data_IF_731299033653
#
_entry.id   IF_731299033653
#
_cell.length_a   1.000
_cell.length_b   1.000
_cell.length_c   1.000
_cell.angle_alpha   90.00
_cell.angle_beta   90.00
_cell.angle_gamma   90.00
#
_symmetry.space_group_name_H-M   'P 1'
#
loop_
_entity.id
_entity.type
_entity.pdbx_description
1 polymer ?
#
# COMPACT_ATOMS: atom_id res chain seq x y z
N UNK A 1 -25.51 -44.96 75.96
CA UNK A 1 -25.26 -44.17 74.20
C UNK A 1 -24.27 -43.03 74.20
N UNK A 2 -23.13 -43.05 74.13
CA UNK A 2 -22.20 -41.76 73.95
C UNK A 2 -22.24 -41.24 72.88
N UNK A 3 -22.48 -39.94 73.14
CA UNK A 3 -22.79 -38.90 72.25
C UNK A 3 -21.26 -38.76 71.77
N UNK A 4 -21.18 -39.28 70.34
CA UNK A 4 -20.36 -38.94 69.28
C UNK A 4 -19.41 -37.76 68.83
N UNK A 5 -18.80 -37.03 69.60
CA UNK A 5 -18.32 -35.69 69.25
C UNK A 5 -17.76 -35.26 68.30
N UNK A 6 -18.86 -34.50 67.41
CA UNK A 6 -18.11 -34.70 65.88
C UNK A 6 -18.22 -33.26 65.79
N UNK A 7 -16.85 -32.88 66.75
CA UNK A 7 -16.52 -31.17 66.91
C UNK A 7 -15.71 -30.76 65.60
N UNK A 8 -14.87 -31.79 65.57
CA UNK A 8 -13.70 -31.71 63.95
C UNK A 8 -14.68 -31.41 62.67
N UNK A 9 -15.61 -32.58 62.32
CA UNK A 9 -16.35 -32.75 61.12
C UNK A 9 -17.30 -31.60 60.86
N UNK A 10 -17.78 -30.88 61.95
CA UNK A 10 -18.29 -29.16 62.22
C UNK A 10 -17.64 -28.50 61.58
N UNK A 11 -16.49 -28.70 62.28
CA UNK A 11 -15.28 -27.07 62.09
C UNK A 11 -14.84 -27.30 60.64
N UNK A 12 -14.59 -28.29 60.25
CA UNK A 12 -14.59 -28.24 58.41
C UNK A 12 -15.28 -28.14 57.49
N UNK A 13 -16.18 -28.28 58.18
CA UNK A 13 -17.69 -28.27 57.64
C UNK A 13 -17.73 -26.56 57.36
N UNK A 14 -17.69 -26.11 58.56
CA UNK A 14 -17.78 -24.41 58.23
C UNK A 14 -17.01 -23.79 57.98
N UNK A 15 -15.34 -24.15 58.47
CA UNK A 15 -14.41 -23.83 57.27
C UNK A 15 -14.36 -23.66 55.57
N UNK A 16 -14.76 -24.77 54.97
CA UNK A 16 -15.31 -24.97 53.76
C UNK A 16 -16.60 -24.20 53.19
N UNK A 17 -17.21 -24.26 54.04
CA UNK A 17 -18.38 -23.18 53.65
C UNK A 17 -18.09 -21.55 53.44
N UNK A 18 -17.13 -21.23 54.41
CA UNK A 18 -16.51 -19.96 54.80
C UNK A 18 -15.58 -19.80 53.39
N UNK A 19 -14.72 -20.28 53.36
CA UNK A 19 -14.21 -20.59 51.92
C UNK A 19 -14.59 -20.48 50.47
N UNK A 20 -15.59 -21.41 50.94
CA UNK A 20 -16.27 -21.33 49.35
C UNK A 20 -17.49 -20.10 48.71
N UNK A 21 -17.63 -19.39 50.21
CA UNK A 21 -18.96 -17.97 50.02
C UNK A 21 -18.01 -17.16 49.92
N UNK A 22 -16.30 -17.08 50.45
CA UNK A 22 -15.25 -16.21 50.07
C UNK A 22 -15.17 -16.40 48.20
N UNK A 23 -14.70 -17.37 47.58
CA UNK A 23 -14.85 -17.35 46.71
C UNK A 23 -15.65 -16.82 45.71
N UNK A 24 -17.41 -17.14 46.08
CA UNK A 24 -18.36 -17.05 45.29
C UNK A 24 -18.64 -15.58 45.40
N UNK A 25 -17.76 -14.93 46.51
CA UNK A 25 -18.22 -13.18 46.21
C UNK A 25 -16.89 -12.68 45.85
N UNK A 26 -16.23 -13.09 45.89
CA UNK A 26 -14.72 -12.47 44.58
C UNK A 26 -15.40 -12.61 43.50
N UNK A 27 -15.65 -13.77 42.87
CA UNK A 27 -16.47 -14.05 42.09
C UNK A 27 -17.48 -12.93 41.36
N UNK A 28 -18.33 -12.58 42.40
CA UNK A 28 -19.75 -11.80 41.80
C UNK A 28 -18.86 -10.52 42.22
N UNK A 29 -17.79 -10.19 42.82
CA UNK A 29 -17.29 -8.64 42.89
C UNK A 29 -16.50 -8.47 41.76
N UNK A 30 -15.36 -9.75 41.02
CA UNK A 30 -14.69 -9.50 39.93
C UNK A 30 -15.63 -9.74 39.14
N UNK A 31 -17.09 -10.42 38.96
CA UNK A 31 -17.63 -10.15 37.18
C UNK A 31 -18.66 -8.60 37.61
N UNK A 32 -18.62 -8.04 38.83
CA UNK A 32 -19.49 -6.48 38.81
C UNK A 32 -18.42 -5.90 38.65
N UNK A 33 -17.63 -5.97 38.94
CA UNK A 33 -16.50 -5.08 38.38
C UNK A 33 -15.51 -5.42 36.83
N UNK A 34 -15.77 -6.18 36.25
CA UNK A 34 -15.96 -6.40 34.72
C UNK A 34 -17.06 -5.77 34.64
N UNK A 35 -18.14 -5.91 34.72
CA UNK A 35 -19.25 -5.25 33.86
C UNK A 35 -19.28 -3.87 34.43
N UNK A 36 -19.03 -3.18 35.35
CA UNK A 36 -18.75 -1.99 35.42
C UNK A 36 -17.48 -0.90 34.58
N UNK A 37 -16.37 -2.01 34.61
CA UNK A 37 -15.33 -1.72 33.53
C UNK A 37 -15.67 -1.60 31.98
N UNK A 38 -16.91 -2.10 31.95
CA UNK A 38 -17.22 -2.78 30.42
C UNK A 38 -18.22 -1.52 30.40
N UNK A 39 -18.44 -0.59 30.96
CA UNK A 39 -19.84 0.63 30.89
C UNK A 39 -18.59 1.47 29.75
N UNK A 40 -18.70 1.32 28.57
CA UNK A 40 -18.42 2.16 27.59
C UNK A 40 -17.02 2.42 27.76
N UNK A 41 -16.11 1.31 27.07
CA UNK A 41 -15.05 1.92 26.72
C UNK A 41 -14.86 3.12 25.64
N UNK A 42 -14.27 4.47 26.38
CA UNK A 42 -14.27 5.27 25.94
C UNK A 42 -13.52 5.69 24.11
N UNK A 43 -12.60 4.91 24.19
CA UNK A 43 -12.38 4.40 22.57
C UNK A 43 -13.79 3.87 21.48
N UNK A 44 -14.70 3.52 21.68
CA UNK A 44 -15.90 3.18 21.27
C UNK A 44 -17.14 4.36 21.08
N UNK A 45 -16.79 5.17 22.47
CA UNK A 45 -17.63 6.32 22.16
C UNK A 45 -16.92 7.82 21.65
N UNK A 46 -15.32 7.72 21.67
CA UNK A 46 -14.22 8.64 20.91
C UNK A 46 -14.00 7.11 19.52
N UNK A 47 -14.37 6.99 18.76
CA UNK A 47 -13.57 6.53 17.52
C UNK A 47 -12.62 6.79 16.92
N UNK A 48 -10.78 6.96 18.12
CA UNK A 48 -10.66 7.61 17.75
C UNK A 48 -9.73 6.83 16.50
N UNK A 49 -10.12 8.11 15.09
CA UNK A 49 -9.97 7.04 13.84
C UNK A 49 -8.79 7.71 13.83
N UNK A 50 -7.30 7.39 14.30
CA UNK A 50 -6.35 8.47 13.96
C UNK A 50 -5.50 6.82 13.07
N UNK A 51 -5.41 5.61 13.73
CA UNK A 51 -4.90 4.64 13.69
C UNK A 51 -5.40 4.27 12.23
N UNK A 52 -6.56 4.04 11.52
CA UNK A 52 -7.09 3.61 10.00
C UNK A 52 -6.89 4.83 8.83
N UNK A 53 -6.26 6.14 9.25
CA UNK A 53 -6.54 6.71 8.12
C UNK A 53 -4.88 6.83 7.12
N UNK A 54 -4.06 6.09 7.97
CA UNK A 54 -2.54 5.92 8.00
C UNK A 54 -2.19 4.18 7.01
N UNK A 55 -3.38 3.59 6.79
CA UNK A 55 -2.80 2.01 6.71
C UNK A 55 -4.12 1.60 5.40
N UNK A 56 -4.61 2.41 5.10
CA UNK A 56 -5.54 2.37 3.55
C UNK A 56 -5.58 3.67 2.87
N UNK A 57 -4.59 3.89 1.66
CA UNK A 57 -4.48 4.88 0.86
C UNK A 57 -4.94 4.93 -0.82
N UNK A 58 -5.31 4.10 -1.29
CA UNK A 58 -5.99 4.16 -2.63
C UNK A 58 -6.13 5.40 -3.10
N UNK A 59 -5.58 5.78 -4.45
CA UNK A 59 -6.10 7.26 -5.06
C UNK A 59 -7.07 7.46 -4.99
N UNK A 60 -7.66 8.75 -5.23
CA UNK A 60 -8.72 9.36 -5.16
C UNK A 60 -8.70 10.24 -6.06
N UNK A 61 -9.43 10.99 -7.29
CA UNK A 61 -9.52 11.94 -8.08
C UNK A 61 -11.03 12.06 -8.13
N UNK A 62 -11.32 13.34 -7.39
CA UNK A 62 -12.94 13.55 -7.44
C UNK A 62 -13.17 14.48 -9.42
N UNK A 63 -14.23 14.23 -9.82
CA UNK A 63 -14.06 14.69 -11.15
C UNK A 63 -15.09 16.22 -11.03
N UNK A 64 -16.11 15.91 -11.05
CA UNK A 64 -16.96 17.74 -10.97
C UNK A 64 -17.52 17.55 -9.59
N UNK A 65 -17.62 18.47 -8.90
CA UNK A 65 -18.59 18.36 -7.79
C UNK A 65 -19.82 19.69 -7.81
N UNK A 66 -20.24 20.22 -8.81
CA UNK A 66 -21.09 20.65 -9.41
C UNK A 66 -22.60 20.05 -8.51
N UNK A 67 -23.05 20.60 -8.23
CA UNK A 67 -24.50 19.82 -7.63
C UNK A 67 -25.80 20.96 -8.11
N UNK A 68 -27.02 20.51 -8.24
CA UNK A 68 -27.89 21.71 -8.33
C UNK A 68 -28.58 22.09 -6.93
N UNK A 69 -28.59 21.50 -5.97
CA UNK A 69 -28.97 21.79 -4.69
C UNK A 69 -28.32 22.52 -4.06
N UNK A 70 -27.74 21.95 -3.35
CA UNK A 70 -26.24 22.87 -3.00
C UNK A 70 -25.26 22.50 -2.86
N UNK A 71 -24.51 23.65 -2.63
CA UNK A 71 -22.54 23.16 -3.08
C UNK A 71 -22.21 22.68 -2.23
N UNK A 72 -21.43 21.72 -2.50
CA UNK A 72 -20.38 20.52 -2.16
C UNK A 72 -18.99 21.38 -0.75
N UNK A 73 -19.59 21.65 0.56
CA UNK A 73 -18.34 22.32 0.88
C UNK A 73 -17.28 21.34 1.45
N UNK A 74 -15.70 21.82 1.31
CA UNK A 74 -14.56 20.50 0.81
C UNK A 74 -15.01 19.87 2.67
N UNK A 75 -14.55 20.67 3.28
CA UNK A 75 -14.79 19.82 4.33
C UNK A 75 -16.25 18.18 4.84
N UNK A 76 -16.83 18.59 3.89
CA UNK A 76 -17.61 18.02 4.04
C UNK A 76 -17.75 16.67 2.85
N UNK A 77 -16.67 17.45 1.53
CA UNK A 77 -16.11 15.92 1.23
C UNK A 77 -15.27 15.29 1.83
N UNK A 78 -14.15 15.87 2.02
CA UNK A 78 -12.99 15.44 2.57
C UNK A 78 -13.88 14.23 3.92
N UNK A 79 -14.98 14.15 4.75
CA UNK A 79 -15.51 13.15 5.53
C UNK A 79 -15.98 12.05 4.78
N UNK A 80 -17.11 12.56 3.60
CA UNK A 80 -17.84 11.49 2.84
C UNK A 80 -16.48 10.48 2.32
N UNK A 81 -15.22 10.96 1.32
CA UNK A 81 -14.34 10.42 0.87
C UNK A 81 -13.73 9.21 1.94
N UNK A 82 -13.52 9.82 3.19
CA UNK A 82 -12.65 9.09 4.21
C UNK A 82 -14.18 8.15 4.56
N UNK A 83 -15.04 8.31 5.06
CA UNK A 83 -15.93 7.30 5.55
C UNK A 83 -16.61 5.85 4.46
N UNK A 84 -16.68 6.96 2.77
CA UNK A 84 -16.32 5.99 1.57
C UNK A 84 -15.23 5.42 1.42
N UNK A 85 -13.84 5.53 2.08
CA UNK A 85 -12.82 4.74 1.88
C UNK A 85 -12.88 3.71 3.35
N UNK A 86 -13.38 3.94 3.98
CA UNK A 86 -13.37 3.18 5.46
C UNK A 86 -14.69 2.13 5.32
N UNK A 87 -15.60 2.43 4.39
CA UNK A 87 -16.52 1.20 3.96
C UNK A 87 -15.79 0.21 3.12
N UNK A 88 -14.79 0.35 2.15
CA UNK A 88 -14.41 -0.44 1.82
C UNK A 88 -13.49 -0.95 2.10
N UNK A 89 -12.22 -0.62 3.28
CA UNK A 89 -11.39 -1.29 4.14
C UNK A 89 -12.14 -2.18 4.96
N UNK A 90 -13.32 -1.85 5.53
CA UNK A 90 -14.20 -2.40 6.76
C UNK A 90 -14.34 -3.61 5.65
N UNK A 91 -15.40 -3.50 4.82
CA UNK A 91 -15.75 -4.78 4.04
C UNK A 91 -14.81 -5.60 3.44
N UNK A 92 -13.33 -5.33 3.11
CA UNK A 92 -12.16 -6.19 2.36
C UNK A 92 -11.46 -6.81 4.15
N UNK A 93 -11.32 -6.31 5.32
CA UNK A 93 -11.17 -6.89 6.38
C UNK A 93 -12.04 -7.91 6.77
N UNK A 94 -13.41 -7.50 6.62
CA UNK A 94 -14.69 -8.12 7.00
C UNK A 94 -14.63 -9.87 6.26
N UNK A 95 -14.57 -9.56 5.07
CA UNK A 95 -14.81 -10.23 3.84
C UNK A 95 -13.24 -11.47 4.20
N UNK A 96 -11.60 -10.82 4.70
CA UNK A 96 -10.69 -11.29 4.64
C UNK A 96 -10.76 -12.20 5.84
N UNK A 97 -11.00 -11.83 7.03
CA UNK A 97 -11.65 -12.61 8.57
C UNK A 97 -12.82 -13.30 8.60
N UNK A 98 -13.95 -13.25 7.61
CA UNK A 98 -15.22 -13.51 8.10
C UNK A 98 -15.62 -12.96 9.15
N UNK A 99 -15.48 -11.63 9.77
CA UNK A 99 -15.77 -10.97 10.90
C UNK A 99 -17.02 -10.26 10.49
N UNK A 100 -17.66 -9.64 11.18
CA UNK A 100 -18.51 -8.46 11.33
C UNK A 100 -18.40 -7.31 11.83
N UNK A 101 -17.58 -7.01 12.40
CA UNK A 101 -17.15 -6.07 12.91
C UNK A 101 -16.75 -4.80 12.76
N UNK A 102 -17.14 -3.67 13.38
CA UNK A 102 -17.17 -2.25 12.43
C UNK A 102 -18.19 -2.18 11.17
N UNK A 103 -18.93 -2.72 10.76
CA UNK A 103 -19.63 -3.09 9.55
C UNK A 103 -20.63 -1.70 9.63
N UNK A 104 -21.12 -1.84 11.29
CA UNK A 104 -22.57 -0.98 11.21
C UNK A 104 -21.64 0.57 11.04
N UNK A 105 -20.61 0.81 11.36
CA UNK A 105 -19.95 2.04 11.79
C UNK A 105 -20.25 2.89 9.99
N UNK A 106 -20.30 1.97 8.92
CA UNK A 106 -19.92 2.23 7.94
C UNK A 106 -21.05 1.69 6.73
N UNK A 107 -21.67 1.09 7.24
CA UNK A 107 -22.86 0.37 6.06
C UNK A 107 -24.85 0.81 7.05
N UNK A 108 -25.53 1.55 6.08
CA UNK A 108 -26.98 1.64 7.14
C UNK A 108 -27.25 0.24 7.68
N UNK A 109 -28.73 0.01 8.56
CA UNK A 109 -29.36 -0.93 9.09
C UNK A 109 -29.26 -2.07 7.77
N UNK A 110 -30.17 -1.63 6.36
CA UNK A 110 -30.76 -2.28 5.48
C UNK A 110 -29.61 -3.15 4.48
N UNK A 111 -28.50 -1.68 4.34
CA UNK A 111 -27.23 -2.73 3.68
C UNK A 111 -26.43 -3.71 4.05
N UNK A 112 -26.00 -3.74 5.63
CA UNK A 112 -25.10 -4.34 6.40
C UNK A 112 -25.93 -5.93 5.77
N UNK A 113 -27.26 -5.91 5.83
CA UNK A 113 -27.41 -7.23 5.51
C UNK A 113 -27.10 -8.39 4.52
N UNK A 114 -26.41 -8.33 3.32
CA UNK A 114 -26.32 -8.58 2.19
C UNK A 114 -24.81 -8.90 2.31
N UNK A 115 -23.71 -7.95 3.07
CA UNK A 115 -22.52 -8.22 3.35
C UNK A 115 -22.57 -8.86 4.63
N UNK A 116 -23.46 -9.16 5.51
CA UNK A 116 -23.60 -10.39 6.67
C UNK A 116 -23.75 -11.58 5.84
N UNK A 117 -24.49 -11.73 4.93
CA UNK A 117 -24.69 -12.59 4.32
C UNK A 117 -24.10 -13.24 3.42
N UNK A 118 -23.46 -12.66 3.14
CA UNK A 118 -21.90 -13.26 2.70
C UNK A 118 -20.96 -13.33 3.10
N UNK A 119 -20.84 -13.18 4.45
CA UNK A 119 -19.77 -13.52 5.50
C UNK A 119 -20.21 -14.90 6.06
N UNK A 120 -21.41 -15.03 6.33
CA UNK A 120 -22.06 -16.23 6.62
C UNK A 120 -21.95 -17.19 5.88
N UNK A 121 -22.00 -16.86 4.54
CA UNK A 121 -22.24 -18.19 3.32
C UNK A 121 -20.20 -18.34 3.16
N UNK A 122 -19.29 -16.87 3.25
CA UNK A 122 -18.19 -17.67 3.37
C UNK A 122 -17.41 -18.39 4.79
N UNK A 123 -17.90 -17.72 5.57
CA UNK A 123 -17.57 -18.54 6.54
C UNK A 123 -17.79 -20.35 6.68
N UNK A 124 -19.38 -20.89 6.10
CA UNK A 124 -19.59 -21.66 6.15
C UNK A 124 -19.08 -22.30 5.32
N UNK A 125 -18.32 -22.39 3.82
CA UNK A 125 -18.28 -22.60 2.95
C UNK A 125 -16.79 -22.60 3.29
N UNK A 126 -15.85 -22.26 4.28
CA UNK A 126 -15.00 -22.02 4.17
C UNK A 126 -13.77 -20.94 3.45
N UNK A 127 -14.76 -20.24 3.05
CA UNK A 127 -14.06 -18.97 1.77
C UNK A 127 -13.20 -17.78 2.60
N UNK A 128 -12.66 -17.84 2.14
CA UNK A 128 -11.93 -15.95 2.68
C UNK A 128 -11.24 -15.30 1.35
N UNK A 129 -11.77 -13.98 1.63
CA UNK A 129 -11.51 -13.15 0.55
C UNK A 129 -10.39 -11.87 0.99
N UNK A 130 -9.00 -11.64 -0.09
CA UNK A 130 -8.41 -11.04 0.56
C UNK A 130 -8.47 -9.61 -0.50
N UNK A 131 -9.12 -8.73 -0.35
CA UNK A 131 -8.72 -7.61 -1.43
C UNK A 131 -8.66 -5.96 -0.69
N UNK A 132 -8.08 -5.17 -2.15
CA UNK A 132 -7.76 -3.95 -1.91
C UNK A 132 -8.36 -3.11 -3.23
N UNK A 133 -8.75 -1.70 -2.90
CA UNK A 133 -8.43 -1.28 -4.25
C UNK A 133 -7.47 -0.61 -4.57
N UNK A 134 -7.15 0.17 -5.32
CA UNK A 134 -6.10 1.18 -5.57
C UNK A 134 -6.79 2.32 -6.24
N UNK A 135 -7.36 2.28 -6.63
CA UNK A 135 -7.52 3.97 -7.65
C UNK A 135 -9.48 3.99 -7.71
N UNK A 136 -10.03 5.10 -7.33
CA UNK A 136 -11.08 5.64 -6.93
C UNK A 136 -11.04 6.56 -8.49
N UNK A 137 -12.52 6.88 -8.70
CA UNK A 137 -12.44 8.33 -9.87
C UNK A 137 -14.29 8.89 -9.58
N UNK A 138 -14.72 9.41 -8.22
CA UNK A 138 -15.91 9.82 -7.63
C UNK A 138 -16.07 11.26 -8.57
N UNK A 139 -17.39 10.80 -9.20
CA UNK A 139 -18.46 11.86 -10.04
C UNK A 139 -18.89 12.12 -9.05
N UNK A 140 -19.87 13.48 -8.19
CA UNK A 140 -20.98 13.91 -7.69
C UNK A 140 -21.95 13.78 -8.39
N UNK A 141 -23.24 12.77 -8.14
CA UNK A 141 -24.47 13.41 -8.81
C UNK A 141 -25.21 14.16 -8.51
N UNK A 142 -25.61 14.12 -6.72
CA UNK A 142 -26.87 14.39 -6.47
C UNK A 142 -26.33 15.01 -4.19
N UNK A 143 -26.11 15.66 -4.07
CA UNK A 143 -25.87 16.22 -3.15
C UNK A 143 -27.40 16.65 -2.64
N UNK A 144 -27.66 16.33 -1.37
CA UNK A 144 -29.32 16.80 -0.81
C UNK A 144 -29.16 18.08 -0.26
N UNK A 145 -30.47 19.48 -0.33
CA UNK A 145 -30.29 20.61 0.43
C UNK A 145 -29.89 20.52 2.04
N UNK A 146 -30.62 19.41 2.41
CA UNK A 146 -30.26 19.42 4.07
C UNK A 146 -29.12 18.77 4.42
N UNK A 147 -28.25 18.51 3.14
CA UNK A 147 -27.26 17.61 3.35
C UNK A 147 -26.47 16.68 4.30
N UNK A 148 -28.24 15.84 4.09
CA UNK A 148 -28.01 14.36 4.69
C UNK A 148 -27.71 13.03 3.56
N UNK A 149 -27.77 13.66 2.43
CA UNK A 149 -27.71 12.62 1.78
C UNK A 149 -26.98 13.08 0.32
N UNK A 150 -25.50 11.73 0.56
CA UNK A 150 -24.93 12.35 -0.98
C UNK A 150 -25.01 11.10 -2.08
N UNK A 151 -25.25 11.05 -3.36
CA UNK A 151 -24.93 10.09 -4.24
C UNK A 151 -24.04 10.74 -5.46
N UNK A 152 -23.20 9.26 -5.68
CA UNK A 152 -21.73 9.72 -6.49
C UNK A 152 -21.90 7.97 -7.51
N UNK A 153 -20.88 8.63 -8.68
CA UNK A 153 -20.76 7.37 -9.31
C UNK A 153 -19.35 7.44 -9.04
N UNK A 154 -18.28 6.50 -8.78
CA UNK A 154 -17.44 6.10 -8.57
C UNK A 154 -16.87 5.31 -9.66
N UNK A 155 -16.14 6.00 -10.67
CA UNK A 155 -15.93 5.58 -12.02
C UNK A 155 -14.36 4.24 -11.77
N UNK A 156 -14.56 3.30 -12.95
CA UNK A 156 -13.29 2.36 -13.15
C UNK A 156 -12.71 2.41 -12.07
N UNK A 157 -13.09 1.88 -10.80
CA UNK A 157 -12.39 1.19 -9.70
C UNK A 157 -11.26 0.07 -10.42
N UNK A 158 -10.51 0.56 -9.80
CA UNK A 158 -9.59 -0.64 -10.08
C UNK A 158 -9.22 -1.51 -7.89
N UNK A 159 -9.52 -3.08 -8.35
CA UNK A 159 -10.34 -3.92 -6.97
C UNK A 159 -8.85 -4.97 -7.79
N UNK A 160 -7.53 -5.25 -6.54
CA UNK A 160 -7.35 -6.58 -6.58
C UNK A 160 -7.63 -7.52 -5.60
N UNK A 161 -8.15 -8.90 -5.87
CA UNK A 161 -8.65 -9.78 -5.34
C UNK A 161 -7.78 -10.89 -5.18
N UNK A 162 -8.02 -11.70 -4.01
CA UNK A 162 -7.49 -13.27 -3.82
C UNK A 162 -8.64 -14.02 -3.11
N UNK A 163 -9.23 -14.99 -4.35
CA UNK A 163 -9.69 -15.51 -3.28
C UNK A 163 -9.33 -16.73 -2.82
N UNK A 164 -9.67 -17.28 -1.57
CA UNK A 164 -9.29 -18.30 -1.06
C UNK A 164 -10.56 -19.83 -0.77
N UNK A 165 -10.08 -20.94 -0.83
CA UNK A 165 -11.12 -22.35 -0.52
C UNK A 165 -10.57 -23.19 0.37
N UNK A 166 -10.51 -23.34 1.56
CA UNK A 166 -9.71 -24.33 2.33
C UNK A 166 -8.53 -23.72 2.58
N UNK A 167 -8.02 -22.65 2.82
CA UNK A 167 -6.82 -21.85 2.79
C UNK A 167 -6.11 -22.25 1.75
N UNK A 168 -6.72 -22.34 0.30
CA UNK A 168 -5.72 -22.59 -0.95
C UNK A 168 -6.44 -21.63 -2.03
N UNK A 169 -5.32 -20.69 -2.49
CA UNK A 169 -5.73 -19.78 -3.36
C UNK A 169 -6.51 -20.46 -4.33
N UNK A 170 -7.35 -20.06 -5.14
CA UNK A 170 -8.57 -20.39 -6.10
C UNK A 170 -8.48 -19.81 -7.32
N UNK A 171 -8.46 -17.86 -6.97
CA UNK A 171 -8.64 -17.34 -7.67
C UNK A 171 -7.47 -15.61 -7.89
N UNK A 172 -7.53 -15.29 -8.32
CA UNK A 172 -6.85 -13.90 -8.29
C UNK A 172 -6.90 -13.09 -9.43
N UNK A 173 -7.43 -11.95 -8.98
CA UNK A 173 -8.12 -11.34 -10.21
C UNK A 173 -7.91 -9.82 -9.74
N UNK A 174 -7.63 -9.26 -10.90
CA UNK A 174 -8.17 -7.68 -11.24
C UNK A 174 -8.97 -7.56 -11.90
N UNK A 175 -9.74 -6.44 -11.26
CA UNK A 175 -10.88 -6.30 -11.56
C UNK A 175 -11.38 -4.83 -11.79
N UNK A 176 -12.19 -4.21 -12.81
CA UNK A 176 -12.22 -2.53 -12.71
C UNK A 176 -13.50 -2.46 -13.54
N UNK A 177 -14.64 -1.66 -12.53
CA UNK A 177 -15.93 -1.64 -12.47
C UNK A 177 -15.98 -0.08 -11.91
N UNK A 178 -17.35 0.19 -12.59
CA UNK A 178 -17.74 1.27 -11.86
C UNK A 178 -19.06 1.08 -10.71
N UNK A 179 -18.78 2.03 -10.09
CA UNK A 179 -19.59 1.59 -8.61
C UNK A 179 -20.94 3.33 -8.54
N UNK A 180 -22.13 2.71 -8.23
CA UNK A 180 -22.99 4.02 -7.71
C UNK A 180 -23.42 3.94 -6.76
N UNK A 181 -23.16 4.69 -6.27
CA UNK A 181 -22.85 4.73 -4.42
C UNK A 181 -24.04 5.76 -4.33
N UNK A 182 -24.79 5.44 -2.99
CA UNK A 182 -25.49 6.36 -2.05
C UNK A 182 -25.16 6.15 -0.80
N UNK A 183 -24.98 7.27 -0.22
CA UNK A 183 -25.01 7.62 0.97
C UNK A 183 -25.19 8.54 2.21
N UNK A 184 -25.65 8.26 3.67
CA UNK A 184 -26.79 9.09 4.51
C UNK A 184 -25.93 9.32 5.61
N UNK A 185 -25.67 10.26 5.97
CA UNK A 185 -25.57 10.77 7.28
C UNK A 185 -26.39 10.62 8.34
N UNK A 186 -25.98 10.07 8.75
CA UNK A 186 -25.99 9.45 10.40
C UNK A 186 -25.26 9.01 11.50
N UNK A 187 -25.38 9.79 12.60
CA UNK A 187 -24.76 9.74 13.87
C UNK A 187 -23.59 10.64 13.55
N UNK A 188 -23.65 11.37 12.49
CA UNK A 188 -22.59 11.84 12.19
C UNK A 188 -21.73 11.19 11.28
N UNK A 189 -22.32 10.28 10.68
CA UNK A 189 -20.90 9.18 10.19
C UNK A 189 -21.93 9.41 8.75
N UNK A 190 -20.90 8.92 7.48
CA UNK A 190 -21.38 8.85 6.32
C UNK A 190 -21.38 7.21 6.13
N UNK A 191 -22.45 7.02 5.90
CA UNK A 191 -22.63 5.50 5.96
C UNK A 191 -23.15 4.86 4.75
N UNK A 192 -22.78 4.23 3.69
CA UNK A 192 -23.37 3.33 2.63
C UNK A 192 -24.90 3.28 2.68
N UNK A 193 -25.89 3.30 1.75
CA UNK A 193 -27.39 3.18 1.75
C UNK A 193 -27.26 1.99 0.92
N UNK A 194 -26.77 2.59 -0.47
CA UNK A 194 -26.67 1.75 -1.43
C UNK A 194 -25.43 1.63 -2.14
N UNK A 195 -25.04 0.90 -2.43
CA UNK A 195 -23.65 0.63 -3.39
C UNK A 195 -24.21 -0.56 -4.94
N UNK A 196 -24.03 -0.22 -5.57
CA UNK A 196 -24.24 -0.67 -7.37
C UNK A 196 -23.05 -1.31 -7.84
N UNK A 197 -22.58 -2.37 -8.29
CA UNK A 197 -21.68 -2.35 -9.19
C UNK A 197 -22.00 -2.51 -10.61
N UNK A 198 -21.40 -2.03 -11.58
CA UNK A 198 -21.79 -1.76 -12.80
C UNK A 198 -20.54 -2.38 -14.06
N UNK A 199 -20.75 -2.18 -15.12
CA UNK A 199 -19.61 -2.36 -15.97
C UNK A 199 -18.61 -0.96 -15.86
N UNK A 200 -17.44 -1.46 -16.24
CA UNK A 200 -16.26 -0.19 -16.23
C UNK A 200 -16.77 0.76 -17.54
N UNK A 201 -16.91 1.73 -17.43
CA UNK A 201 -16.77 3.12 -18.32
C UNK A 201 -15.39 2.94 -19.31
N UNK A 202 -15.55 3.31 -20.53
CA UNK A 202 -14.56 3.58 -21.90
C UNK A 202 -13.59 4.45 -21.01
N UNK A 203 -12.31 3.69 -20.85
CA UNK A 203 -10.93 4.89 -20.37
C UNK A 203 -10.85 5.65 -21.39
N UNK A 204 -10.86 6.77 -21.26
CA UNK A 204 -10.57 8.10 -22.05
C UNK A 204 -8.71 7.62 -22.46
N UNK A 205 -8.24 8.00 -23.60
CA UNK A 205 -7.23 8.14 -23.95
C UNK A 205 -6.20 9.26 -22.84
N UNK A 206 -4.84 8.54 -22.38
CA UNK A 206 -4.53 9.49 -22.03
C UNK A 206 -4.27 11.01 -22.94
N UNK A 207 -4.09 12.14 -22.14
CA UNK A 207 -3.96 13.18 -22.48
C UNK A 207 -2.26 13.71 -22.60
N UNK A 208 -1.84 12.98 -21.17
CA UNK A 208 -0.29 13.59 -21.25
C UNK A 208 0.70 13.57 -22.34
N UNK A 209 1.75 14.51 -22.62
CA UNK A 209 2.23 14.97 -23.47
C UNK A 209 3.74 14.25 -23.21
N UNK A 210 3.93 12.97 -24.28
CA UNK A 210 5.24 12.33 -23.48
C UNK A 210 6.23 12.51 -24.47
N UNK A 211 7.83 12.75 -23.97
CA UNK A 211 8.65 13.96 -24.81
C UNK A 211 10.47 13.46 -24.02
N UNK A 212 10.00 11.49 -24.09
CA UNK A 212 10.98 11.19 -23.43
C UNK A 212 12.88 11.25 -23.79
N UNK A 213 13.29 11.97 -22.69
CA UNK A 213 15.03 12.17 -23.19
C UNK A 213 15.89 10.93 -23.19
N UNK A 214 15.32 9.63 -22.58
CA UNK A 214 16.11 8.66 -22.81
C UNK A 214 14.93 7.44 -23.34
N UNK A 215 14.90 6.63 -24.51
CA UNK A 215 14.05 5.57 -25.01
C UNK A 215 14.70 4.72 -25.41
N UNK A 216 14.28 3.20 -25.03
CA UNK A 216 14.44 2.24 -25.48
C UNK A 216 14.06 1.83 -27.41
N UNK A 217 15.33 1.49 -28.15
CA UNK A 217 15.27 1.13 -29.57
C UNK A 217 15.65 0.19 -29.70
N UNK A 218 15.11 -1.37 -30.19
CA UNK A 218 15.43 -2.88 -29.95
C UNK A 218 16.38 -2.80 -28.85
N UNK A 219 17.33 -3.19 -28.73
CA UNK A 219 18.00 -4.06 -27.64
C UNK A 219 19.20 -2.43 -27.03
N UNK A 220 18.76 -1.22 -27.50
CA UNK A 220 19.90 0.03 -26.74
C UNK A 220 18.89 1.06 -26.10
N UNK A 221 19.57 1.79 -25.41
CA UNK A 221 19.10 2.88 -24.48
C UNK A 221 19.47 4.14 -25.91
N UNK A 222 18.41 5.08 -25.75
CA UNK A 222 18.96 6.35 -27.11
C UNK A 222 18.81 7.36 -25.91
N UNK A 223 19.64 7.82 -25.86
CA UNK A 223 19.38 9.60 -25.14
C UNK A 223 19.72 10.66 -25.76
N UNK A 224 18.44 11.31 -26.54
CA UNK A 224 18.01 12.54 -27.35
C UNK A 224 19.03 11.98 -28.97
N UNK A 225 18.24 10.55 -29.27
CA UNK A 225 18.90 10.14 -30.05
C UNK A 225 19.79 9.54 -30.61
N UNK A 226 20.73 9.51 -29.46
CA UNK A 226 22.15 9.03 -29.75
C UNK A 226 22.38 7.79 -28.92
N UNK A 227 23.01 6.72 -29.60
CA UNK A 227 23.31 5.28 -28.11
C UNK A 227 23.89 5.98 -26.96
N UNK A 228 23.08 5.34 -25.78
CA UNK A 228 23.84 5.68 -24.42
C UNK A 228 24.25 4.51 -23.90
N UNK A 229 25.42 4.16 -23.76
CA UNK A 229 26.00 2.97 -22.91
C UNK A 229 25.91 3.66 -21.52
N UNK A 230 25.25 2.78 -20.77
CA UNK A 230 25.43 2.94 -19.05
C UNK A 230 26.71 2.47 -18.50
N UNK A 231 27.82 3.38 -17.89
CA UNK A 231 29.03 2.37 -17.32
C UNK A 231 28.91 3.44 -16.07
N UNK A 232 28.15 2.40 -15.01
CA UNK A 232 28.03 3.14 -13.34
C UNK A 232 28.42 2.27 -12.61
N UNK A 233 27.94 2.83 -11.17
CA UNK A 233 28.33 1.97 -10.31
C UNK A 233 26.97 2.53 -9.08
N UNK A 234 26.66 1.24 -8.35
CA UNK A 234 26.00 1.10 -7.30
C UNK A 234 26.36 2.55 -5.69
N UNK A 235 25.97 3.31 -5.72
CA UNK A 235 26.41 4.33 -4.98
C UNK A 235 25.92 4.83 -3.40
N UNK A 236 27.03 4.44 -2.33
CA UNK A 236 26.28 4.98 -1.42
C UNK A 236 27.42 5.80 -0.77
N UNK A 237 27.42 7.20 -0.04
CA UNK A 237 28.93 7.96 0.25
C UNK A 237 30.02 7.15 1.49
N UNK A 238 30.88 6.92 1.10
CA UNK A 238 31.90 6.71 1.71
C UNK A 238 31.90 5.71 3.57
N UNK A 239 31.21 7.22 4.13
CA UNK A 239 30.89 7.05 5.82
C UNK A 239 29.61 7.41 5.88
N UNK A 240 28.71 6.77 4.80
CA UNK A 240 26.93 6.89 5.28
C UNK A 240 26.41 5.51 4.64
N UNK A 241 27.02 4.35 4.56
CA UNK A 241 26.32 3.23 3.45
C UNK A 241 25.02 2.73 3.90
N UNK A 242 24.43 2.26 2.84
CA UNK A 242 23.23 2.19 3.44
C UNK A 242 22.59 3.26 4.11
N UNK A 243 22.88 4.34 4.25
CA UNK A 243 22.12 5.24 4.81
C UNK A 243 22.41 6.93 4.18
N UNK A 244 22.34 7.02 2.46
CA UNK A 244 22.65 8.48 1.75
C UNK A 244 21.77 9.57 2.64
N UNK A 245 20.63 9.45 2.97
CA UNK A 245 19.90 10.42 3.26
C UNK A 245 19.47 10.44 4.66
N UNK A 246 20.12 9.90 5.49
CA UNK A 246 20.35 10.04 7.14
C UNK A 246 20.75 11.63 7.33
N UNK A 247 21.10 11.67 8.79
CA UNK A 247 22.06 12.67 9.32
C UNK A 247 23.33 12.80 9.01
N UNK A 248 23.92 11.96 8.53
CA UNK A 248 25.36 12.37 7.75
C UNK A 248 25.61 12.71 6.64
N UNK A 249 24.14 12.77 6.00
CA UNK A 249 24.47 13.36 4.92
C UNK A 249 24.57 15.05 4.17
N UNK A 250 25.89 14.99 3.01
CA UNK A 250 26.81 15.86 3.43
C UNK A 250 26.63 16.32 1.59
N UNK A 251 26.45 17.71 1.26
CA UNK A 251 26.67 17.42 -0.64
C UNK A 251 28.04 17.55 -0.84
N UNK A 252 29.12 18.17 -0.09
CA UNK A 252 30.71 18.07 -0.42
C UNK A 252 30.98 17.12 -0.31
N UNK A 253 30.85 15.80 0.08
CA UNK A 253 31.50 14.53 0.15
C UNK A 253 30.55 14.33 -0.86
N UNK A 254 29.22 14.26 -1.15
CA UNK A 254 28.64 13.75 -2.80
C UNK A 254 29.34 14.33 -3.94
N UNK A 255 29.68 15.05 -4.05
CA UNK A 255 30.09 16.40 -4.91
C UNK A 255 31.30 15.69 -5.27
N UNK A 256 32.56 15.62 -4.14
CA UNK A 256 34.10 15.04 -4.46
C UNK A 256 33.34 13.88 -5.10
N UNK A 257 32.59 12.69 -4.23
CA UNK A 257 32.75 11.42 -4.79
C UNK A 257 32.27 11.23 -6.43
N UNK A 258 31.35 11.93 -6.90
CA UNK A 258 30.72 12.76 -8.23
C UNK A 258 32.36 12.84 -8.99
N UNK A 259 32.94 13.82 -8.81
CA UNK A 259 34.34 14.10 -9.05
C UNK A 259 35.24 12.84 -9.27
N UNK A 260 35.72 12.01 -8.70
CA UNK A 260 35.64 10.41 -8.44
C UNK A 260 35.01 9.67 -9.58
N UNK A 261 34.17 9.65 -9.40
CA UNK A 261 33.29 8.63 -10.84
C UNK A 261 33.32 9.12 -11.70
N UNK A 262 33.31 10.60 -12.43
CA UNK A 262 33.54 10.80 -13.58
C UNK A 262 34.80 10.67 -14.20
N UNK A 263 35.93 11.21 -12.60
CA UNK A 263 37.44 11.00 -13.17
C UNK A 263 38.02 9.49 -13.70
N UNK A 264 36.67 8.40 -13.15
CA UNK A 264 37.36 6.97 -13.60
C UNK A 264 36.43 6.68 -15.11
N UNK A 265 35.91 7.68 -15.48
CA UNK A 265 35.16 7.33 -17.11
C UNK A 265 34.24 7.10 -16.90
N UNK A 266 33.15 7.17 -15.64
CA UNK A 266 31.48 6.51 -15.56
C UNK A 266 30.81 7.60 -15.66
N UNK A 267 29.85 7.29 -16.57
CA UNK A 267 28.70 7.86 -16.76
C UNK A 267 27.67 8.00 -15.91
N UNK A 268 27.17 7.38 -14.72
CA UNK A 268 26.04 7.26 -14.26
C UNK A 268 26.23 6.58 -13.17
N UNK A 269 25.20 6.60 -11.80
CA UNK A 269 24.83 5.64 -10.58
C UNK A 269 23.60 5.46 -10.54
N UNK A 270 23.84 4.34 -9.22
CA UNK A 270 22.70 3.68 -8.95
C UNK A 270 22.43 3.68 -7.25
N UNK A 271 21.37 4.74 -7.03
CA UNK A 271 20.97 5.37 -5.52
C UNK A 271 19.85 4.23 -5.39
N UNK A 272 19.57 4.34 -3.56
CA UNK A 272 18.76 3.52 -3.27
C UNK A 272 17.87 4.48 -1.78
N UNK A 273 16.40 4.16 -2.11
CA UNK A 273 15.56 5.04 -1.61
C UNK A 273 15.19 4.16 -0.48
N UNK A 274 15.46 4.58 0.98
CA UNK A 274 14.98 2.86 2.37
C UNK A 274 13.02 3.71 2.06
N UNK A 275 12.11 2.83 1.78
CA UNK A 275 10.92 3.14 2.41
C UNK A 275 10.56 3.95 3.30
N UNK A 276 10.96 2.71 4.70
CA UNK A 276 10.62 3.12 5.72
C UNK A 276 11.20 4.84 6.35
N UNK A 277 12.70 4.94 6.04
CA UNK A 277 13.45 5.78 6.40
C UNK A 277 12.63 7.32 5.70
N UNK A 278 12.54 7.14 4.56
CA UNK A 278 11.69 8.45 3.45
C UNK A 278 10.55 8.73 4.16
N UNK A 279 10.01 8.20 5.38
CA UNK A 279 7.97 7.99 5.50
C UNK A 279 7.14 7.21 5.32
N UNK A 280 7.73 5.98 4.31
CA UNK A 280 6.41 5.51 3.91
C UNK A 280 5.74 6.24 2.66
N UNK A 281 3.98 5.78 3.14
CA UNK A 281 3.21 6.72 2.18
C UNK A 281 3.34 8.30 2.92
N UNK A 282 3.91 8.93 3.98
CA UNK A 282 4.34 9.50 4.43
C UNK A 282 5.22 10.34 3.87
N UNK A 283 5.83 10.79 2.78
CA UNK A 283 7.19 11.17 2.46
C UNK A 283 7.56 12.19 3.50
N UNK A 284 8.65 12.38 4.28
CA UNK A 284 9.28 13.39 5.18
C UNK A 284 9.66 14.32 4.07
N UNK A 285 9.14 15.59 3.70
CA UNK A 285 9.65 16.64 3.11
C UNK A 285 11.69 17.06 2.89
N UNK A 286 12.19 16.92 4.32
CA UNK A 286 13.36 16.49 4.18
C UNK A 286 14.21 15.88 3.55
N UNK A 287 13.42 14.77 3.50
CA UNK A 287 14.15 13.13 2.71
C UNK A 287 14.31 13.58 1.01
N UNK A 288 12.92 14.23 0.73
CA UNK A 288 13.00 15.38 -0.62
C UNK A 288 13.55 15.82 -0.98
N UNK A 289 14.06 17.30 -0.16
CA UNK A 289 15.18 18.07 -0.59
C UNK A 289 16.52 17.32 -0.48
N UNK A 290 16.99 16.04 0.11
CA UNK A 290 18.44 15.60 0.16
C UNK A 290 18.23 15.01 -1.10
N UNK A 291 17.37 14.27 -1.49
CA UNK A 291 17.32 13.44 -2.75
C UNK A 291 17.22 14.73 -4.08
N UNK A 292 17.03 15.57 -3.97
CA UNK A 292 16.75 16.70 -5.07
C UNK A 292 18.43 17.61 -4.80
N UNK A 293 19.05 17.72 -3.87
CA UNK A 293 20.25 17.78 -3.42
C UNK A 293 21.35 17.05 -4.66
N UNK A 294 21.25 15.51 -4.36
CA UNK A 294 22.12 14.94 -4.95
C UNK A 294 21.57 14.47 -6.18
N UNK A 295 20.22 14.71 -6.91
CA UNK A 295 20.36 14.46 -8.04
C UNK A 295 20.47 16.17 -8.80
N UNK A 296 20.46 17.02 -8.62
CA UNK A 296 21.08 18.77 -9.30
C UNK A 296 22.32 18.39 -9.06
N UNK A 297 23.23 17.75 -8.09
CA UNK A 297 24.83 17.74 -8.15
C UNK A 297 24.94 16.47 -9.61
N UNK A 298 24.24 15.32 -9.59
CA UNK A 298 24.71 14.16 -10.51
C UNK A 298 24.47 15.16 -11.70
N UNK A 299 23.21 15.98 -11.99
CA UNK A 299 23.25 16.87 -13.41
C UNK A 299 24.17 17.75 -13.32
N UNK A 300 24.46 18.62 -12.86
CA UNK A 300 25.54 19.52 -12.40
C UNK A 300 27.08 18.62 -13.10
N UNK A 301 27.34 17.77 -12.76
CA UNK A 301 28.55 16.55 -13.22
C UNK A 301 28.39 16.12 -14.33
N UNK A 302 27.01 15.96 -15.00
CA UNK A 302 26.39 15.46 -16.15
C UNK A 302 26.99 13.60 -15.75
N UNK A 303 26.34 13.52 -14.72
CA UNK A 303 26.06 11.87 -14.60
C UNK A 303 24.68 11.91 -14.14
N UNK A 304 24.27 10.32 -15.10
CA UNK A 304 22.60 10.03 -14.89
C UNK A 304 22.41 8.90 -13.72
N UNK A 305 21.34 8.74 -13.33
CA UNK A 305 20.84 8.17 -12.16
C UNK A 305 19.50 7.50 -12.37
N UNK A 306 19.73 6.20 -11.92
CA UNK A 306 18.96 5.09 -11.68
C UNK A 306 18.29 5.15 -9.92
N UNK A 307 17.25 5.38 -10.15
CA UNK A 307 16.70 5.47 -8.57
C UNK A 307 15.84 4.29 -8.21
N UNK A 308 15.95 3.53 -7.37
CA UNK A 308 15.65 2.35 -6.66
C UNK A 308 14.62 2.87 -5.45
N UNK A 309 13.77 2.45 -5.98
CA UNK A 309 12.00 3.03 -4.85
C UNK A 309 12.24 2.18 -3.92
N UNK A 310 12.15 1.04 -3.88
CA UNK A 310 11.82 0.47 -2.29
C UNK A 310 12.90 0.05 -1.51
N UNK A 311 14.22 0.20 -1.76
CA UNK A 311 15.41 -0.24 -0.67
C UNK A 311 14.95 -0.95 0.40
N UNK A 312 15.17 -2.14 0.87
CA UNK A 312 15.12 -3.19 2.38
C UNK A 312 13.41 -3.32 2.61
N UNK A 313 12.54 -3.07 1.67
CA UNK A 313 11.25 -3.36 1.68
C UNK A 313 10.87 -4.28 2.01
N UNK A 314 10.02 -5.48 2.30
CA UNK A 314 9.55 -6.73 2.36
C UNK A 314 8.41 -7.12 2.89
N UNK A 315 7.11 -5.85 3.14
CA UNK A 315 5.59 -6.38 3.20
C UNK A 315 5.11 -6.71 1.68
N UNK A 316 4.67 -7.40 1.01
CA UNK A 316 3.57 -7.64 0.07
C UNK A 316 2.24 -7.86 0.43
N UNK A 317 1.66 -7.37 1.69
CA UNK A 317 0.27 -7.72 1.74
C UNK A 317 -0.51 -6.52 1.11
N UNK A 318 -1.87 -7.19 0.40
CA UNK A 318 -2.78 -6.29 -0.31
C UNK A 318 -3.44 -5.01 0.56
N UNK A 319 -2.88 -4.86 1.66
CA UNK A 319 -3.05 -3.68 2.00
C UNK A 319 -1.98 -2.93 2.28
N UNK A 320 -0.78 -2.84 2.33
CA UNK A 320 0.19 -2.49 1.83
C UNK A 320 0.60 -1.89 0.50
N UNK A 321 -0.02 -2.18 -0.37
CA UNK A 321 -0.10 -2.04 -2.00
C UNK A 321 -0.63 -0.33 -2.05
N UNK A 322 -1.56 0.07 -1.02
CA UNK A 322 -1.90 1.63 -1.57
C UNK A 322 -0.82 2.24 -0.96
N UNK A 323 -0.36 1.77 0.37
CA UNK A 323 1.00 2.46 0.88
C UNK A 323 2.27 2.66 0.03
N UNK A 324 2.19 2.11 -0.82
CA UNK A 324 3.25 1.55 -1.52
C UNK A 324 3.05 2.26 -2.76
N UNK A 325 1.65 2.54 -3.41
CA UNK A 325 1.36 3.14 -4.49
C UNK A 325 1.30 4.26 -4.28
N UNK A 326 1.60 4.91 -2.70
CA UNK A 326 1.06 6.38 -2.69
C UNK A 326 3.10 7.13 -2.01
N UNK A 327 3.49 5.81 -1.65
CA UNK A 327 5.33 5.91 -1.48
C UNK A 327 5.55 6.58 -3.16
N UNK A 328 5.55 5.27 -3.88
CA UNK A 328 6.41 5.55 -5.37
C UNK A 328 5.43 6.65 -6.29
N UNK A 329 4.34 6.95 -6.46
CA UNK A 329 3.60 8.57 -6.28
C UNK A 329 4.11 9.91 -5.92
N UNK A 330 3.88 10.09 -4.83
CA UNK A 330 4.81 10.98 -4.31
C UNK A 330 6.34 11.56 -4.95
N UNK A 331 7.21 10.06 -4.79
CA UNK A 331 8.46 10.55 -4.69
C UNK A 331 8.88 11.02 -6.20
N UNK A 332 7.87 9.61 -7.45
CA UNK A 332 8.09 9.98 -8.66
C UNK A 332 7.69 11.14 -9.78
N UNK A 333 6.52 12.02 -8.89
CA UNK A 333 6.12 12.80 -9.49
C UNK A 333 6.67 13.85 -8.97
N UNK A 334 7.42 13.61 -7.95
CA UNK A 334 8.11 15.02 -7.35
C UNK A 334 9.48 15.34 -8.02
N UNK A 335 9.76 14.25 -9.17
CA UNK A 335 11.35 14.32 -9.75
C UNK A 335 10.98 13.77 -10.96
N UNK A 336 9.82 13.88 -12.24
CA UNK A 336 9.93 13.39 -13.03
C UNK A 336 9.97 14.14 -14.04
N UNK A 337 10.26 15.49 -14.02
CA UNK A 337 11.05 15.98 -14.91
C UNK A 337 12.85 16.64 -14.59
N UNK A 338 13.15 15.38 -13.80
CA UNK A 338 14.49 15.78 -13.53
C UNK A 338 15.47 14.75 -13.93
N UNK A 339 16.79 15.91 -14.86
CA UNK A 339 17.37 15.32 -16.32
C UNK A 339 18.14 14.40 -16.11
N UNK A 340 18.78 14.71 -14.92
CA UNK A 340 19.86 13.29 -14.23
C UNK A 340 19.55 11.78 -14.24
N UNK A 341 17.55 12.03 -14.48
CA UNK A 341 17.07 10.56 -14.13
C UNK A 341 17.14 9.79 -15.61
N UNK A 342 17.61 8.65 -15.64
CA UNK A 342 17.26 7.68 -16.65
C UNK A 342 16.41 6.46 -16.46
N UNK A 343 16.41 6.20 -15.19
CA UNK A 343 15.10 5.19 -14.90
C UNK A 343 14.61 5.19 -13.46
N UNK A 344 14.06 4.67 -13.19
CA UNK A 344 13.15 3.72 -11.45
C UNK A 344 13.16 2.91 -11.57
N UNK A 345 14.25 1.98 -11.00
CA UNK A 345 14.03 0.82 -10.45
C UNK A 345 13.09 0.51 -9.38
N UNK A 346 12.37 -0.60 -9.41
CA UNK A 346 11.30 -0.62 -8.17
C UNK A 346 12.02 -1.09 -7.20
N UNK A 347 12.72 -2.32 -7.05
CA UNK A 347 13.23 -2.33 -5.87
C UNK A 347 14.77 -3.48 -6.55
N UNK A 348 15.27 -3.70 -4.86
CA UNK A 348 16.35 -4.34 -5.38
C UNK A 348 16.64 -5.83 -4.78
N UNK A 349 16.36 -6.75 -5.67
CA UNK A 349 16.95 -8.07 -5.68
C UNK A 349 15.43 -8.67 -5.28
N UNK A 350 14.42 -8.36 -5.77
CA UNK A 350 12.94 -8.69 -5.01
C UNK A 350 12.71 -9.72 -5.14
N UNK A 351 13.08 -11.11 -6.09
CA UNK A 351 13.21 -11.94 -5.92
C UNK A 351 13.83 -13.32 -5.06
N UNK A 352 14.67 -12.18 -4.34
CA UNK A 352 15.11 -13.01 -2.78
C UNK A 352 14.37 -12.89 -1.38
N UNK A 353 12.82 -12.16 -1.76
CA UNK A 353 11.20 -12.56 -1.32
C UNK A 353 10.75 -13.90 -1.23
N UNK A 354 10.97 -14.17 -2.67
CA UNK A 354 10.13 -15.61 -3.22
C UNK A 354 9.73 -16.38 -1.93
N UNK A 355 10.62 -17.11 -1.40
CA UNK A 355 10.37 -17.76 -0.42
C UNK A 355 9.97 -17.88 0.36
N UNK A 356 9.73 -16.72 1.08
CA UNK A 356 8.82 -16.33 2.21
C UNK A 356 7.89 -15.09 2.22
N UNK A 357 7.68 -14.67 0.40
CA UNK A 357 6.52 -13.40 0.38
C UNK A 357 5.67 -14.36 -0.53
N UNK A 358 5.87 -15.60 -1.00
CA UNK A 358 5.25 -16.12 -2.04
C UNK A 358 5.35 -15.41 -3.59
N UNK A 359 5.55 -15.95 -4.20
CA UNK A 359 6.47 -15.38 -5.80
C UNK A 359 5.02 -14.65 -6.77
N UNK A 360 4.03 -15.22 -6.15
CA UNK A 360 2.99 -14.26 -7.49
C UNK A 360 2.51 -13.19 -6.79
N UNK A 361 2.54 -13.16 -4.79
CA UNK A 361 2.56 -12.11 -5.00
C UNK A 361 3.38 -11.12 -4.70
N UNK A 362 4.77 -11.09 -4.73
CA UNK A 362 5.90 -10.48 -5.03
C UNK A 362 5.94 -10.08 -6.21
N UNK A 363 5.08 -10.81 -6.98
CA UNK A 363 5.28 -10.49 -9.23
C UNK A 363 4.13 -9.27 -9.24
N UNK A 364 3.16 -9.58 -8.49
CA UNK A 364 2.09 -8.67 -8.62
C UNK A 364 1.73 -7.18 -8.19
N UNK A 365 2.80 -7.40 -7.14
CA UNK A 365 3.20 -5.94 -6.24
C UNK A 365 3.77 -5.45 -7.42
N UNK A 366 5.03 -6.18 -7.89
CA UNK A 366 6.22 -5.53 -9.01
C UNK A 366 5.11 -5.11 -10.27
N UNK A 367 4.19 -5.76 -10.36
CA UNK A 367 3.65 -5.07 -11.83
C UNK A 367 2.74 -3.96 -11.65
N UNK A 368 1.67 -3.86 -10.05
CA UNK A 368 1.42 -2.70 -9.77
C UNK A 368 2.26 -1.55 -9.83
N UNK A 369 3.32 -2.02 -8.91
CA UNK A 369 4.75 -0.28 -9.47
C UNK A 369 4.87 0.09 -10.77
N UNK A 370 4.92 -1.12 -11.62
CA UNK A 370 5.24 -0.69 -12.87
C UNK A 370 4.05 0.36 -13.08
N UNK A 371 2.98 -0.08 -13.39
CA UNK A 371 1.80 0.85 -13.22
C UNK A 371 1.70 2.10 -12.88
N UNK A 372 1.92 2.29 -11.55
CA UNK A 372 1.74 3.54 -10.28
C UNK A 372 3.04 4.49 -11.22
N UNK A 373 4.19 3.40 -11.93
CA UNK A 373 5.52 4.64 -11.54
C UNK A 373 4.95 5.08 -13.12
N UNK A 374 4.64 4.55 -14.52
CA UNK A 374 4.35 4.97 -15.62
C UNK A 374 3.07 5.67 -15.76
N UNK A 375 1.99 5.69 -15.18
CA UNK A 375 1.26 7.07 -14.82
C UNK A 375 1.25 8.17 -14.33
N UNK A 376 2.70 8.23 -13.21
CA UNK A 376 2.74 9.02 -12.90
C UNK A 376 3.66 9.59 -13.78
N UNK A 377 4.92 9.17 -13.68
CA UNK A 377 5.78 9.34 -14.82
C UNK A 377 6.28 8.71 -16.23
N UNK A 378 5.75 8.99 -17.58
CA UNK A 378 5.58 8.57 -19.01
C UNK A 378 7.06 9.04 -19.63
N UNK A 379 8.12 9.45 -18.92
CA UNK A 379 9.30 10.25 -19.53
C UNK A 379 10.47 9.33 -19.58
N UNK A 380 10.14 8.54 -18.20
CA UNK A 380 11.71 7.85 -17.43
C UNK A 380 11.54 6.65 -17.65
N UNK A 381 12.30 5.73 -17.67
CA UNK A 381 12.11 4.25 -18.01
C UNK A 381 12.38 3.73 -16.68
N UNK A 382 11.65 2.58 -16.92
CA UNK A 382 11.30 1.58 -15.66
C UNK A 382 12.17 -0.05 -15.68
N UNK A 383 12.98 -0.18 -14.32
CA UNK A 383 13.26 -1.40 -14.36
C UNK A 383 13.07 -2.03 -13.13
N UNK A 384 13.37 -3.25 -12.75
CA UNK A 384 13.56 -3.93 -11.59
C UNK A 384 15.13 -4.55 -11.58
N UNK A 385 15.67 -4.60 -10.24
CA UNK A 385 17.04 -4.93 -9.95
C UNK A 385 17.16 -6.33 -9.72
N UNK A 386 17.33 -7.36 -10.33
CA UNK A 386 17.20 -8.93 -10.27
C UNK A 386 18.41 -9.19 -9.73
N UNK A 387 18.31 -10.28 -8.59
CA UNK A 387 19.76 -10.38 -7.96
C UNK A 387 20.41 -11.80 -9.32
N UNK A 388 19.75 -12.19 -10.16
CA UNK A 388 20.33 -12.87 -11.24
C UNK A 388 19.40 -12.81 -12.66
N UNK A 389 20.36 -13.22 -13.62
CA UNK A 389 19.52 -13.57 -15.19
C UNK A 389 18.62 -14.19 -15.29
N UNK A 390 18.01 -15.49 -14.56
CA UNK A 390 17.26 -16.50 -14.63
C UNK A 390 15.61 -15.95 -13.98
N UNK A 391 15.81 -15.44 -12.83
CA UNK A 391 14.97 -14.53 -12.48
C UNK A 391 14.84 -13.30 -13.51
N UNK A 392 15.24 -12.72 -13.94
CA UNK A 392 14.74 -11.06 -14.42
C UNK A 392 14.14 -11.65 -15.94
N UNK A 393 13.39 -13.05 -16.40
CA UNK A 393 12.66 -13.06 -17.16
C UNK A 393 11.50 -13.30 -16.74
N UNK A 394 11.46 -12.49 -15.39
CA UNK A 394 9.93 -12.31 -15.14
C UNK A 394 9.55 -10.82 -15.26
N UNK A 395 8.34 -10.55 -15.73
CA UNK A 395 7.78 -9.31 -16.17
C UNK A 395 9.01 -8.71 -17.18
N UNK A 396 9.81 -9.30 -17.99
CA UNK A 396 10.76 -8.47 -18.83
C UNK A 396 9.77 -8.12 -19.58
N UNK A 397 8.79 -8.25 -20.21
CA UNK A 397 7.58 -7.69 -21.12
C UNK A 397 6.86 -6.50 -20.41
N UNK A 398 6.94 -6.26 -19.53
CA UNK A 398 6.60 -5.07 -18.83
C UNK A 398 7.12 -3.33 -18.16
N UNK A 399 8.41 -4.01 -18.39
CA UNK A 399 9.85 -2.46 -18.03
C UNK A 399 10.57 -2.78 -19.26
N UNK A 400 10.74 -1.54 -19.23
CA UNK A 400 11.19 -0.63 -20.15
C UNK A 400 12.67 -1.53 -20.98
N UNK A 401 13.66 -1.89 -19.75
CA UNK A 401 14.83 -2.89 -19.75
C UNK A 401 14.72 -3.37 -18.44
N UNK A 402 15.58 -4.49 -18.88
CA UNK A 402 16.17 -5.71 -17.88
C UNK A 402 17.47 -5.69 -17.23
N UNK A 403 17.36 -5.73 -15.47
CA UNK A 403 18.56 -4.89 -15.02
C UNK A 403 19.15 -6.26 -14.02
N UNK A 404 19.65 -6.75 -14.08
CA UNK A 404 20.39 -7.81 -12.79
C UNK A 404 21.68 -7.73 -12.52
N UNK A 405 21.72 -8.60 -11.27
CA UNK A 405 23.24 -8.85 -10.66
C UNK A 405 23.85 -10.09 -11.53
N UNK A 406 25.04 -10.17 -11.82
CA UNK A 406 26.07 -10.85 -11.86
C UNK A 406 27.22 -11.36 -11.45
N UNK A 407 27.10 -12.26 -10.66
CA UNK A 407 28.23 -13.29 -9.76
C UNK A 407 28.99 -13.81 -10.31
N UNK A 408 28.72 -15.05 -10.83
CA UNK A 408 28.67 -16.27 -11.74
C UNK A 408 30.51 -16.05 -12.34
N UNK A 409 31.30 -16.76 -12.63
CA UNK A 409 32.14 -16.96 -13.53
C UNK A 409 32.01 -16.51 -14.81
N UNK A 410 33.19 -15.56 -15.56
CA UNK A 410 32.96 -14.78 -16.55
C UNK A 410 32.30 -15.80 -17.66
N UNK A 411 32.87 -16.92 -17.62
CA UNK A 411 32.73 -17.90 -18.50
C UNK A 411 30.98 -18.23 -18.92
N UNK A 412 30.61 -17.88 -17.50
CA UNK A 412 28.92 -18.30 -17.62
C UNK A 412 27.93 -17.45 -18.29
N UNK A 413 28.72 -16.05 -18.55
CA UNK A 413 27.97 -14.41 -18.89
C UNK A 413 27.33 -15.00 -20.46
N UNK A 414 27.94 -15.30 -21.28
CA UNK A 414 27.31 -15.28 -22.23
C UNK A 414 26.39 -16.08 -22.25
N UNK A 415 26.24 -17.83 -21.67
CA UNK A 415 25.11 -18.83 -21.32
C UNK A 415 24.09 -18.00 -20.62
N UNK A 416 24.05 -17.32 -19.65
CA UNK A 416 23.11 -16.61 -19.15
C UNK A 416 22.51 -15.36 -19.73
N UNK A 417 23.02 -14.85 -20.20
CA UNK A 417 22.58 -13.63 -21.02
C UNK A 417 21.67 -13.97 -22.34
N UNK A 418 22.49 -15.00 -22.73
CA UNK A 418 21.27 -15.74 -23.89
C UNK A 418 19.74 -16.13 -23.84
N UNK A 419 19.62 -16.45 -22.58
CA UNK A 419 18.28 -16.36 -21.46
C UNK A 419 17.16 -15.39 -21.86
N UNK A 420 18.19 -14.15 -22.03
CA UNK A 420 17.26 -12.98 -22.20
C UNK A 420 17.17 -12.49 -23.36
N UNK A 421 17.90 -13.11 -24.76
CA UNK A 421 18.04 -12.86 -25.88
C UNK A 421 16.97 -13.23 -27.02
#
# INVERSE_FOLDING_TARGET
MSLINNKNTIRTVLLSSFILLNVLLLFALSSILEYLNTGADRTSMLHLEKETVNTYLPKVIWEKLNNVGREMEQNTLKTIEKDYLFSWYIKNKSLENNKKNGIEDYYTQNARVNLYNSIDYNLKNKITIESTTLKHNPKLEFYSENGQQVVFTDKNVIEFQKVYKDKKLISEVQDTATYKVLMLLEDGFWRIRHIQKMKPEPIKKDTLKVNPEFKVVGKKIKYNNSDFISKGINYYPKNSAWDTFGDRFNKDTIAKDFDIIKKSKLNSIRIFIQYEDFGKADIKPEKLEKLKTLLDLAEAKNLKVVVTLFDFYSDYTLESWTLTSRHAEKIVTAFKDHKAIIAWDIKNEPNLDFENRDKNNVLNWLQQMIIVIKENDPNHLVTIGWSNSYEATNLEDKVDFVSYHFYNAIDDFETEYAILD
#
